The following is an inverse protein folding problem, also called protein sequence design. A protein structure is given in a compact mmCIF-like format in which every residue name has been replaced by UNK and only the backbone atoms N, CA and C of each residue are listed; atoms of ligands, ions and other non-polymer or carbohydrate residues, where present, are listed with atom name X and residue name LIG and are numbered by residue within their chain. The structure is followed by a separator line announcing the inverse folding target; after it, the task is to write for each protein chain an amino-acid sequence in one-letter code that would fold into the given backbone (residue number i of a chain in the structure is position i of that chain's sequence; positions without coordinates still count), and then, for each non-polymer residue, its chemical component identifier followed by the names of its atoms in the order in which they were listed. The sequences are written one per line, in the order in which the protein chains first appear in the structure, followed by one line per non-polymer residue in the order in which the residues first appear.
data_IF_302995249456
#
_entry.id   IF_302995249456
#
_cell.length_a   1.000
_cell.length_b   1.000
_cell.length_c   1.000
_cell.angle_alpha   90.00
_cell.angle_beta   90.00
_cell.angle_gamma   90.00
#
_symmetry.space_group_name_H-M   'P 1'
#
loop_
_entity.id
_entity.type
_entity.pdbx_description
1 polymer ?
#
# COMPACT_ATOMS: atom_id res chain seq x y z
N UNK A 1 -35.77 -12.19 14.75
CA UNK A 1 -35.64 -13.52 13.96
C UNK A 1 -34.87 -13.49 12.74
N UNK A 2 -33.55 -13.03 12.50
CA UNK A 2 -32.57 -12.70 13.32
C UNK A 2 -31.23 -11.90 12.69
N UNK A 3 -30.86 -10.86 12.73
CA UNK A 3 -29.16 -10.61 12.93
C UNK A 3 -28.25 -10.86 11.76
N UNK A 4 -27.87 -9.10 11.03
CA UNK A 4 -26.44 -8.79 11.23
C UNK A 4 -25.97 -9.55 10.19
N UNK A 5 -25.54 -8.77 8.81
CA UNK A 5 -24.07 -8.78 8.58
C UNK A 5 -23.94 -7.27 7.72
N UNK A 6 -23.40 -6.54 8.80
CA UNK A 6 -23.05 -5.61 8.38
C UNK A 6 -21.19 -5.03 8.25
N UNK A 7 -20.63 -5.90 7.08
CA UNK A 7 -19.53 -5.79 6.33
C UNK A 7 -18.83 -5.72 5.38
N UNK A 8 -18.77 -4.18 5.13
CA UNK A 8 -17.54 -3.85 3.90
C UNK A 8 -18.01 -3.46 2.56
N UNK A 9 -18.38 -2.00 2.57
CA UNK A 9 -18.69 -1.19 1.15
C UNK A 9 -19.17 -0.16 1.16
N UNK A 10 -18.27 0.32 1.95
CA UNK A 10 -18.50 2.11 2.04
C UNK A 10 -17.52 2.12 0.53
N UNK A 11 -18.36 2.16 -0.46
CA UNK A 11 -18.00 2.89 -1.66
C UNK A 11 -17.06 4.42 -1.24
N UNK A 12 -16.57 4.51 -0.57
CA UNK A 12 -16.18 6.21 -0.74
C UNK A 12 -15.66 6.82 -2.03
N UNK A 13 -16.25 7.60 -3.18
CA UNK A 13 -16.04 7.61 -4.57
C UNK A 13 -14.51 8.97 -4.13
N UNK A 14 -13.63 8.75 -4.20
CA UNK A 14 -12.31 9.69 -4.76
C UNK A 14 -12.39 9.91 -5.97
N UNK A 15 -13.51 11.31 -6.30
CA UNK A 15 -13.50 11.51 -7.37
C UNK A 15 -12.31 12.15 -7.72
N UNK A 16 -11.57 11.60 -8.71
CA UNK A 16 -10.44 12.11 -9.48
C UNK A 16 -10.87 11.90 -10.63
N UNK A 17 -11.49 13.06 -11.65
CA UNK A 17 -11.94 13.15 -12.61
C UNK A 17 -10.80 13.29 -13.72
N UNK A 18 -10.30 12.18 -13.96
CA UNK A 18 -9.80 11.31 -15.34
C UNK A 18 -10.71 10.49 -16.26
N UNK A 19 -10.92 10.28 -16.98
CA UNK A 19 -11.61 9.74 -17.98
C UNK A 19 -11.79 8.20 -17.81
N UNK A 20 -10.73 7.83 -17.07
CA UNK A 20 -10.82 6.48 -16.20
C UNK A 20 -11.55 5.76 -15.12
N UNK A 21 -12.40 6.88 -14.11
CA UNK A 21 -12.93 6.62 -13.33
C UNK A 21 -12.18 6.10 -11.89
N UNK A 22 -10.55 5.68 -11.66
CA UNK A 22 -9.18 5.45 -10.83
C UNK A 22 -8.98 6.79 -10.01
N UNK A 23 -9.13 6.58 -8.88
CA UNK A 23 -8.53 7.15 -7.55
C UNK A 23 -6.78 7.80 -7.68
N UNK A 24 -6.11 8.58 -8.08
CA UNK A 24 -4.68 8.77 -8.34
C UNK A 24 -3.85 8.27 -6.73
N UNK A 25 -3.19 7.28 -6.72
CA UNK A 25 -2.59 6.94 -5.75
C UNK A 25 -1.42 7.78 -5.40
N UNK A 26 -1.45 9.35 -5.74
CA UNK A 26 -0.47 10.31 -4.96
C UNK A 26 -0.30 11.34 -4.23
N UNK A 27 0.75 11.07 -3.41
CA UNK A 27 0.93 12.04 -2.32
C UNK A 27 0.51 13.55 -1.91
N UNK A 28 0.16 14.41 -1.50
CA UNK A 28 0.43 16.09 -1.91
C UNK A 28 1.69 16.06 -0.87
N UNK A 29 2.19 17.15 -1.13
CA UNK A 29 3.15 17.46 -0.91
C UNK A 29 2.89 18.65 0.33
N UNK A 30 3.05 17.96 1.78
CA UNK A 30 2.94 19.33 2.31
C UNK A 30 4.37 20.12 3.46
N UNK A 31 5.49 20.07 2.60
CA UNK A 31 6.33 20.38 2.98
C UNK A 31 7.31 21.32 2.10
N UNK A 32 7.22 22.49 2.18
CA UNK A 32 7.97 23.85 1.41
C UNK A 32 7.95 23.61 -0.04
N UNK A 33 6.37 22.90 -0.69
CA UNK A 33 6.11 23.74 -2.18
C UNK A 33 5.09 23.46 -2.38
N UNK A 34 4.47 24.21 -3.15
CA UNK A 34 2.94 24.08 -3.77
C UNK A 34 2.74 22.80 -3.99
N UNK A 35 2.03 21.81 -4.39
CA UNK A 35 1.17 20.96 -4.53
C UNK A 35 0.36 20.98 -5.88
N UNK A 36 0.30 20.23 -6.72
CA UNK A 36 -0.61 20.09 -7.93
C UNK A 36 -2.23 19.03 -7.49
N UNK A 37 -1.97 18.64 -5.97
CA UNK A 37 -2.63 18.12 -5.69
C UNK A 37 -3.66 18.92 -4.68
N UNK A 38 -5.03 19.38 -4.64
CA UNK A 38 -5.83 20.23 -4.13
C UNK A 38 -6.65 19.38 -3.02
N UNK A 39 -7.22 19.73 -2.04
CA UNK A 39 -7.91 20.01 -1.15
C UNK A 39 -8.90 18.87 -1.65
N UNK A 40 -9.47 19.06 -2.61
CA UNK A 40 -10.71 18.22 -2.67
C UNK A 40 -10.91 16.58 -3.21
N UNK A 41 -9.04 16.17 -3.49
CA UNK A 41 -8.74 14.88 -3.49
C UNK A 41 -8.43 14.13 -1.70
N UNK A 42 -7.75 15.03 -1.08
CA UNK A 42 -7.41 14.84 0.05
C UNK A 42 -8.48 14.75 1.35
N UNK A 43 -9.73 15.51 1.31
CA UNK A 43 -10.84 15.65 2.19
C UNK A 43 -11.47 14.14 2.02
N UNK A 44 -11.26 13.15 1.27
CA UNK A 44 -11.76 12.03 1.21
C UNK A 44 -11.08 10.92 2.28
N UNK A 45 -11.43 9.74 2.94
CA UNK A 45 -11.27 8.92 3.92
C UNK A 45 -10.49 7.84 3.42
N UNK A 46 -10.76 7.59 1.89
CA UNK A 46 -9.74 6.61 0.82
C UNK A 46 -8.71 7.01 0.18
N UNK A 47 -8.50 8.85 0.49
CA UNK A 47 -7.44 9.21 0.36
C UNK A 47 -6.44 8.65 1.45
N UNK A 48 -6.87 9.23 2.61
CA UNK A 48 -5.98 8.54 3.80
C UNK A 48 -5.51 7.23 3.73
N UNK A 49 -6.19 6.55 3.51
CA UNK A 49 -6.46 5.13 3.65
C UNK A 49 -5.43 4.92 2.48
N UNK A 50 -5.26 4.94 1.11
CA UNK A 50 -4.50 4.95 0.08
C UNK A 50 -3.00 5.41 0.76
N UNK A 51 -2.72 6.22 1.56
CA UNK A 51 -1.67 6.75 1.79
C UNK A 51 -0.97 6.18 2.72
N UNK A 52 -1.46 5.48 3.64
CA UNK A 52 -0.83 4.18 4.94
C UNK A 52 -0.64 2.84 4.08
N UNK A 53 -1.57 2.59 2.90
CA UNK A 53 -1.10 1.58 2.37
C UNK A 53 0.10 1.69 1.13
N UNK A 54 0.15 3.05 0.35
CA UNK A 54 1.51 3.35 -0.50
C UNK A 54 2.99 3.04 0.88
N UNK A 55 2.80 3.66 2.26
CA UNK A 55 4.12 3.39 3.11
C UNK A 55 4.35 1.84 3.07
N UNK A 56 3.71 1.73 3.73
CA UNK A 56 3.15 0.15 3.85
C UNK A 56 4.10 -0.89 2.91
N UNK A 57 3.31 -0.94 1.63
CA UNK A 57 4.28 -1.07 0.37
C UNK A 57 5.27 -0.71 0.59
N UNK A 58 5.84 0.66 0.51
CA UNK A 58 7.42 1.19 0.32
C UNK A 58 8.16 0.62 1.53
N UNK A 59 7.68 0.28 3.02
CA UNK A 59 8.53 -0.54 3.20
C UNK A 59 8.71 -1.86 3.64
N UNK A 60 8.23 -2.45 2.97
CA UNK A 60 8.23 -3.91 2.46
C UNK A 60 8.71 -4.01 1.76
N UNK A 61 9.19 -3.41 0.70
CA UNK A 61 10.16 -3.23 -0.47
C UNK A 61 11.10 -2.49 0.31
N UNK A 62 11.87 -1.90 0.52
CA UNK A 62 12.87 -1.32 1.80
C UNK A 62 13.08 -2.27 2.24
N UNK A 63 12.54 -3.31 2.58
CA UNK A 63 13.33 -4.30 3.38
C UNK A 63 13.61 -5.38 2.72
N UNK A 64 12.70 -5.99 1.36
CA UNK A 64 12.83 -7.02 1.01
C UNK A 64 14.56 -6.69 -0.12
N UNK A 65 14.23 -5.36 -0.84
CA UNK A 65 15.94 -5.06 -0.65
C UNK A 65 17.12 -5.42 0.15
N UNK A 66 17.23 -4.94 0.77
CA UNK A 66 17.94 -4.78 2.28
C UNK A 66 18.39 -6.67 2.60
N UNK A 67 16.88 -7.05 1.96
CA UNK A 67 16.94 -8.87 2.52
C UNK A 67 18.22 -9.69 1.52
N UNK A 68 18.49 -8.99 0.30
CA UNK A 68 19.81 -9.33 -0.90
C UNK A 68 18.68 -8.81 -2.10
N UNK A 69 17.71 -8.84 -2.14
CA UNK A 69 17.22 -8.45 -3.47
C UNK A 69 17.70 -6.99 -4.15
N UNK A 70 18.42 -6.41 -3.46
CA UNK A 70 19.38 -5.06 -4.04
C UNK A 70 20.72 -5.30 -5.01
N UNK A 71 20.73 -6.87 -4.75
CA UNK A 71 21.89 -7.05 -5.53
C UNK A 71 21.83 -8.62 -6.04
N UNK A 72 21.07 -8.50 -6.22
CA UNK A 72 20.38 -10.03 -6.87
C UNK A 72 21.82 -11.13 -8.02
N UNK A 73 21.96 -12.34 -7.31
CA UNK A 73 22.93 -13.09 -7.89
C UNK A 73 22.30 -13.99 -8.93
N UNK A 74 20.84 -14.10 -9.05
CA UNK A 74 19.99 -14.72 -9.76
C UNK A 74 19.91 -13.82 -11.09
N UNK A 75 19.77 -14.92 -12.34
CA UNK A 75 19.26 -14.31 -13.78
C UNK A 75 17.75 -15.10 -14.08
N UNK A 76 16.88 -14.41 -14.78
CA UNK A 76 15.79 -14.70 -15.55
C UNK A 76 14.53 -14.21 -14.18
N UNK A 77 13.69 -13.84 -14.59
CA UNK A 77 12.12 -13.58 -14.09
C UNK A 77 11.65 -14.75 -13.69
N UNK A 78 11.87 -15.95 -13.32
CA UNK A 78 11.36 -16.86 -12.79
C UNK A 78 12.10 -17.04 -11.55
N UNK A 79 13.29 -17.34 -11.49
CA UNK A 79 14.03 -17.25 -10.35
C UNK A 79 14.23 -16.17 -9.26
N UNK A 80 13.91 -14.98 -9.92
CA UNK A 80 14.10 -13.86 -9.21
C UNK A 80 12.53 -13.57 -8.65
N UNK A 81 11.72 -13.84 -9.11
CA UNK A 81 9.99 -13.74 -8.92
C UNK A 81 9.72 -14.76 -7.99
N UNK A 82 10.80 -16.30 -8.31
CA UNK A 82 10.52 -17.07 -6.84
C UNK A 82 11.11 -16.25 -5.41
N UNK A 83 12.35 -16.26 -5.40
CA UNK A 83 13.04 -15.81 -4.33
C UNK A 83 12.39 -14.32 -3.78
N UNK A 84 11.96 -13.28 -4.77
CA UNK A 84 10.91 -12.41 -4.40
C UNK A 84 9.56 -12.70 -3.32
N UNK A 85 8.67 -13.83 -3.91
CA UNK A 85 8.23 -14.45 -3.01
C UNK A 85 8.18 -14.93 -1.73
N UNK A 86 9.63 -16.00 -1.95
CA UNK A 86 9.83 -16.00 -1.09
C UNK A 86 10.29 -15.00 0.46
N UNK A 87 11.00 -14.17 0.11
CA UNK A 87 11.04 -13.14 0.56
C UNK A 87 10.40 -12.14 1.47
N UNK A 88 8.93 -12.40 0.18
CA UNK A 88 7.84 -11.57 0.88
C UNK A 88 6.75 -12.10 1.99
N UNK A 89 7.19 -13.74 1.57
CA UNK A 89 6.49 -14.31 2.87
C UNK A 89 7.06 -14.38 3.98
N UNK A 90 8.53 -14.48 4.11
CA UNK A 90 9.43 -13.82 5.46
C UNK A 90 8.93 -12.61 5.97
N UNK A 91 8.91 -11.69 5.20
CA UNK A 91 8.48 -10.34 5.68
C UNK A 91 6.93 -10.03 6.44
N UNK A 92 6.33 -11.20 5.73
CA UNK A 92 4.66 -11.39 7.00
C UNK A 92 4.98 -12.19 7.89
N UNK A 93 5.90 -13.22 7.76
CA UNK A 93 6.09 -13.69 9.02
C UNK A 93 6.89 -12.80 10.13
N UNK A 94 7.47 -12.05 9.95
CA UNK A 94 8.34 -11.08 10.85
C UNK A 94 7.23 -9.99 11.20
N UNK A 95 6.44 -9.51 10.70
CA UNK A 95 4.89 -8.97 11.04
C UNK A 95 4.15 -9.35 11.17
N UNK A 96 4.15 -10.46 11.71
CA UNK A 96 2.76 -11.08 12.15
C UNK A 96 2.68 -11.14 13.78
N UNK A 97 3.45 -11.02 14.70
CA UNK A 97 3.83 -10.85 16.03
C UNK A 97 3.10 -9.40 16.39
N UNK A 98 3.63 -8.06 15.72
CA UNK A 98 3.45 -6.98 15.80
C UNK A 98 2.15 -6.91 14.99
N UNK A 99 1.24 -7.40 14.39
CA UNK A 99 -0.30 -7.41 14.26
C UNK A 99 -1.17 -8.69 15.46
N UNK A 100 -0.37 -9.45 16.13
CA UNK A 100 -1.27 -10.36 17.41
C UNK A 100 -1.41 -9.45 18.29
N UNK A 101 -0.26 -8.61 18.89
CA UNK A 101 0.15 -7.54 19.75
C UNK A 101 -1.09 -6.05 19.52
N UNK A 102 -1.31 -6.45 18.35
CA UNK A 102 -2.21 -4.84 18.15
C UNK A 102 -3.96 -5.17 18.10
N UNK A 103 -4.15 -6.43 18.25
CA UNK A 103 -5.32 -7.37 18.17
C UNK A 103 -5.94 -7.38 19.34
#
# INVERSE_FOLDING_TARGET
MDADHPLYGVLIPCRFTGSLGAAAHVAQNTSNRRSAIDGRTTRHPGYAVSLRIRKRIEEVFGWIKGAGLRKTRHRGTARVGWMFTLTATAYNLIRLPKLLAAA
#
